data_IF_492021663361
#
_entry.id   IF_492021663361
#
_cell.length_a   1.000
_cell.length_b   1.000
_cell.length_c   1.000
_cell.angle_alpha   90.00
_cell.angle_beta   90.00
_cell.angle_gamma   90.00
#
_symmetry.space_group_name_H-M   'P 1'
#
loop_
_entity.id
_entity.type
_entity.pdbx_description
1 polymer ?
#
# COMPACT_ATOMS: atom_id res chain seq x y z
N UNK A 1 14.39 -3.60 6.69
CA UNK A 1 14.82 -2.65 7.89
C UNK A 1 13.82 -1.72 8.31
N UNK A 2 13.71 -1.72 9.84
CA UNK A 2 12.49 -1.21 10.33
C UNK A 2 12.30 0.23 11.00
N UNK A 3 13.50 1.05 10.34
CA UNK A 3 13.59 1.86 11.50
C UNK A 3 12.30 3.28 11.15
N UNK A 4 12.10 3.56 10.33
CA UNK A 4 10.70 4.43 10.04
C UNK A 4 9.57 3.77 10.85
N UNK A 5 9.25 2.76 11.10
CA UNK A 5 7.95 2.74 11.88
C UNK A 5 8.31 2.17 13.39
N UNK A 6 9.92 2.44 13.81
CA UNK A 6 9.98 3.21 14.82
C UNK A 6 9.60 4.50 15.50
N UNK A 7 10.27 5.35 14.77
CA UNK A 7 10.21 7.20 14.67
C UNK A 7 8.56 7.14 13.98
N UNK A 8 7.51 6.52 13.65
CA UNK A 8 5.85 6.58 13.78
C UNK A 8 5.35 6.27 14.83
N UNK A 9 5.98 5.10 15.41
CA UNK A 9 4.91 4.70 17.06
C UNK A 9 5.52 5.41 18.11
N UNK A 10 7.12 6.33 17.71
CA UNK A 10 7.26 7.06 19.24
C UNK A 10 6.05 8.52 18.79
N UNK A 11 6.09 8.78 17.17
CA UNK A 11 5.28 10.17 17.04
C UNK A 11 3.67 10.07 17.39
N UNK A 12 3.54 8.33 17.67
CA UNK A 12 1.64 8.20 17.80
C UNK A 12 1.72 7.99 19.21
N UNK A 13 2.75 7.74 20.02
CA UNK A 13 2.44 7.28 21.51
C UNK A 13 1.52 7.97 22.48
N UNK A 14 0.28 7.93 22.54
CA UNK A 14 -0.54 8.43 23.24
C UNK A 14 -1.38 8.92 22.85
N UNK A 15 -2.11 8.74 21.21
CA UNK A 15 -3.00 9.57 20.24
C UNK A 15 -2.53 8.82 18.69
N UNK A 16 -2.54 6.70 19.48
CA UNK A 16 -2.78 6.16 18.10
C UNK A 16 -4.15 6.02 17.01
N UNK A 17 -5.22 7.02 18.14
CA UNK A 17 -6.83 7.17 16.99
C UNK A 17 -6.86 8.87 16.44
N UNK A 18 -5.68 9.56 16.57
CA UNK A 18 -5.73 10.86 15.98
C UNK A 18 -4.85 9.98 14.56
N UNK A 19 -4.91 8.79 13.96
CA UNK A 19 -4.01 8.73 13.07
C UNK A 19 -4.22 7.87 12.02
N UNK A 20 -4.80 7.76 10.66
CA UNK A 20 -5.10 6.19 9.89
C UNK A 20 -3.50 5.95 9.46
N UNK A 21 -3.34 4.44 9.98
CA UNK A 21 -1.61 4.18 10.07
C UNK A 21 -1.76 3.22 8.78
N UNK A 22 -0.38 4.00 8.06
CA UNK A 22 -0.65 2.53 6.82
C UNK A 22 1.17 2.18 6.32
N UNK A 23 1.15 0.74 6.75
CA UNK A 23 2.43 -0.35 6.57
C UNK A 23 2.28 -0.46 5.26
N UNK A 24 2.81 -1.83 5.26
CA UNK A 24 3.55 -2.75 3.60
C UNK A 24 4.36 -3.61 4.00
N UNK A 25 3.31 -4.74 4.02
CA UNK A 25 4.24 -5.95 3.57
C UNK A 25 5.02 -6.70 2.22
N UNK A 26 6.12 -6.20 2.32
CA UNK A 26 7.02 -7.01 1.31
C UNK A 26 6.96 -8.67 0.29
N UNK A 27 6.71 -9.10 -0.97
CA UNK A 27 6.38 -9.71 -1.39
C UNK A 27 6.27 -11.34 -0.97
N UNK A 28 7.75 -11.16 -0.84
CA UNK A 28 8.77 -12.60 -0.14
C UNK A 28 7.87 -12.80 1.21
N UNK A 29 7.25 -12.18 1.75
CA UNK A 29 6.46 -12.06 3.08
C UNK A 29 5.15 -12.42 3.34
N UNK A 30 4.94 -12.25 1.98
CA UNK A 30 3.06 -11.84 1.56
C UNK A 30 2.56 -13.01 1.13
N UNK A 31 2.91 -14.36 1.79
CA UNK A 31 2.02 -15.55 1.73
C UNK A 31 2.06 -16.48 2.77
N UNK A 32 1.20 -16.95 3.59
CA UNK A 32 1.24 -18.36 4.37
C UNK A 32 0.81 -17.77 5.89
N UNK A 33 2.13 -18.01 6.27
CA UNK A 33 2.32 -17.66 7.88
C UNK A 33 3.44 -16.22 7.89
N UNK A 34 4.10 -16.25 6.92
CA UNK A 34 5.03 -15.08 6.65
C UNK A 34 4.14 -13.74 6.73
N UNK A 35 2.97 -13.89 5.62
CA UNK A 35 2.49 -12.27 6.28
C UNK A 35 2.07 -11.81 7.58
N UNK A 36 1.55 -13.08 8.19
CA UNK A 36 1.11 -12.84 9.87
C UNK A 36 2.25 -12.29 10.19
N UNK A 37 3.15 -12.91 10.29
CA UNK A 37 4.71 -12.85 11.26
C UNK A 37 5.35 -11.49 10.94
N UNK A 38 5.03 -11.32 9.34
CA UNK A 38 5.49 -9.37 9.27
C UNK A 38 4.41 -8.59 9.54
N UNK A 39 3.34 -8.77 9.64
CA UNK A 39 2.28 -7.86 9.76
C UNK A 39 2.44 -7.62 11.81
N UNK A 40 2.77 -9.01 12.28
CA UNK A 40 3.13 -8.67 13.90
C UNK A 40 4.88 -8.08 14.34
N UNK A 41 4.97 -8.12 13.81
CA UNK A 41 6.82 -7.60 13.28
C UNK A 41 6.73 -6.10 13.40
N UNK A 42 5.48 -5.72 12.15
CA UNK A 42 5.12 -4.07 11.98
C UNK A 42 4.69 -3.21 13.15
N UNK A 43 3.59 -4.47 13.72
CA UNK A 43 3.09 -3.49 14.74
C UNK A 43 3.83 -3.42 16.01
N UNK A 44 4.93 -4.13 16.33
CA UNK A 44 5.38 -4.89 17.36
C UNK A 44 6.67 -2.88 17.32
N UNK A 45 6.94 -2.52 16.30
CA UNK A 45 8.29 -2.08 16.00
C UNK A 45 6.88 -0.46 15.86
N UNK A 46 5.62 -0.33 15.43
CA UNK A 46 4.68 0.57 16.01
C UNK A 46 4.15 1.05 16.99
N UNK A 47 4.21 0.24 18.06
CA UNK A 47 3.93 0.26 19.40
C UNK A 47 2.42 0.25 19.14
N UNK A 48 0.97 -0.59 18.35
CA UNK A 48 0.36 -0.56 18.54
C UNK A 48 -0.07 -1.82 18.01
N UNK A 49 -1.78 -2.19 18.29
CA UNK A 49 -2.40 -3.60 17.64
C UNK A 49 -3.17 -3.61 17.04
N UNK A 50 -3.21 -2.68 15.93
CA UNK A 50 -3.41 -2.68 14.30
C UNK A 50 -3.16 -1.52 13.76
N UNK A 51 -3.41 -2.42 12.43
CA UNK A 51 -3.08 -1.33 11.64
C UNK A 51 -4.65 -0.25 10.22
N UNK A 52 -4.75 1.05 10.42
CA UNK A 52 -5.97 0.97 9.60
C UNK A 52 -6.11 0.67 8.02
N UNK A 53 -4.94 0.30 7.31
CA UNK A 53 -4.14 -0.31 5.85
C UNK A 53 -3.10 -1.45 5.80
N UNK A 54 -3.08 -1.72 5.39
CA UNK A 54 -2.23 -2.93 5.61
C UNK A 54 -1.57 -3.23 3.54
N UNK A 55 -0.46 -3.05 2.74
CA UNK A 55 -0.34 -2.82 1.40
C UNK A 55 0.28 -4.38 1.07
N UNK A 56 0.21 -4.44 0.07
CA UNK A 56 1.25 -5.68 -0.62
C UNK A 56 1.92 -4.20 -1.18
N UNK A 57 3.45 -4.65 -1.07
CA UNK A 57 4.69 -3.68 -1.33
C UNK A 57 5.04 -3.82 -3.20
N UNK A 58 5.02 -4.96 -3.45
CA UNK A 58 4.43 -4.61 -5.40
C UNK A 58 4.46 -6.72 -5.27
N UNK A 59 4.22 -6.81 -6.39
CA UNK A 59 4.03 -8.02 -6.73
C UNK A 59 5.01 -8.95 -6.39
N UNK A 60 5.15 -10.01 -6.59
CA UNK A 60 6.03 -11.22 -6.35
C UNK A 60 5.60 -12.85 -6.74
N UNK A 61 6.53 -13.42 -5.74
CA UNK A 61 6.55 -14.65 -5.95
C UNK A 61 5.09 -15.78 -5.52
N UNK A 62 4.50 -15.07 -4.40
CA UNK A 62 3.39 -15.46 -3.70
C UNK A 62 2.00 -15.16 -4.88
N UNK A 63 1.38 -15.81 -5.04
CA UNK A 63 -0.26 -15.82 -5.52
C UNK A 63 -0.80 -14.80 -5.03
N UNK A 64 -1.59 -13.86 -5.91
CA UNK A 64 -2.53 -12.66 -5.05
C UNK A 64 -3.31 -13.49 -4.20
N UNK A 65 -4.21 -15.07 -4.74
CA UNK A 65 -4.78 -15.79 -3.36
C UNK A 65 -4.26 -16.06 -2.10
N UNK A 66 -3.24 -16.46 -2.25
CA UNK A 66 -1.81 -16.90 -1.05
C UNK A 66 -1.95 -15.68 -0.55
N UNK A 67 -2.13 -14.31 -1.22
CA UNK A 67 -1.72 -12.81 -0.28
C UNK A 67 -2.90 -12.15 0.18
N UNK A 68 -4.31 -12.75 -0.42
CA UNK A 68 -5.77 -12.43 -0.34
C UNK A 68 -6.03 -13.28 0.86
N UNK A 69 -5.43 -14.62 1.16
CA UNK A 69 -5.97 -15.34 2.34
C UNK A 69 -5.25 -14.85 3.26
N UNK A 70 -3.97 -14.42 3.26
CA UNK A 70 -3.10 -13.87 4.71
C UNK A 70 -3.61 -12.86 4.93
N UNK A 71 -4.20 -11.81 3.67
CA UNK A 71 -4.28 -10.51 4.38
C UNK A 71 -6.32 -10.47 5.23
N UNK A 72 -7.09 -11.38 4.59
CA UNK A 72 -8.28 -11.49 5.37
C UNK A 72 -7.95 -12.24 6.31
N UNK A 73 -7.00 -12.71 6.81
CA UNK A 73 -6.96 -13.99 8.36
C UNK A 73 -6.28 -12.61 9.03
N UNK A 74 -5.58 -11.70 8.34
CA UNK A 74 -4.87 -10.46 9.58
C UNK A 74 -6.17 -9.70 9.92
N UNK A 75 -7.18 -9.67 9.12
CA UNK A 75 -8.65 -8.83 9.16
C UNK A 75 -9.24 -9.86 10.38
N UNK A 76 -9.87 -11.00 10.31
CA UNK A 76 -10.70 -11.62 11.18
C UNK A 76 -9.61 -12.18 12.55
N UNK A 77 -7.86 -11.41 12.50
CA UNK A 77 -7.51 -11.49 14.08
C UNK A 77 -7.64 -9.77 14.28
N UNK A 78 -8.08 -9.23 13.78
CA UNK A 78 -7.74 -7.78 14.03
C UNK A 78 -6.89 -7.06 14.18
N UNK A 79 -5.72 -7.46 13.89
CA UNK A 79 -4.34 -6.80 13.27
C UNK A 79 -4.66 -5.89 12.18
N UNK A 80 -5.24 -6.11 11.43
CA UNK A 80 -5.42 -4.85 10.23
C UNK A 80 -6.64 -4.25 9.95
N UNK A 81 -7.70 -3.59 9.90
CA UNK A 81 -8.91 -2.91 9.22
C UNK A 81 -9.41 -3.51 7.79
N UNK A 82 -8.56 -2.69 6.89
CA UNK A 82 -8.35 -3.24 5.42
C UNK A 82 -6.98 -3.66 4.88
N UNK A 83 -7.30 -4.15 3.56
CA UNK A 83 -5.80 -4.22 3.32
C UNK A 83 -6.03 -3.30 1.82
N UNK A 84 -4.54 -3.45 0.53
CA UNK A 84 -4.54 -2.74 -0.25
C UNK A 84 -3.12 -3.12 -0.97
N UNK A 85 -3.22 -2.61 -2.10
CA UNK A 85 -1.65 -2.77 -2.83
C UNK A 85 -1.18 -2.29 -3.48
N UNK A 86 0.20 -1.79 -3.62
CA UNK A 86 1.51 -0.92 -3.79
C UNK A 86 1.87 -1.07 -5.56
N UNK A 87 1.94 -0.32 -6.15
CA UNK A 87 3.05 -0.89 -7.54
C UNK A 87 2.35 -2.19 -8.19
N UNK A 88 1.00 -1.89 -8.27
CA UNK A 88 0.35 -2.84 -9.13
C UNK A 88 0.23 -2.18 -10.51
N UNK A 89 -0.02 -2.71 -12.08
CA UNK A 89 -0.49 -2.13 -13.03
C UNK A 89 -1.70 -2.42 -13.13
N UNK A 90 -2.55 -1.94 -14.44
CA UNK A 90 -3.49 -2.57 -14.68
C UNK A 90 -3.68 -3.87 -15.04
N UNK A 91 -3.05 -4.60 -15.07
CA UNK A 91 -3.20 -5.37 -15.60
C UNK A 91 -2.97 -6.88 -14.28
N UNK A 92 -1.95 -6.78 -13.68
CA UNK A 92 -2.18 -6.96 -11.92
C UNK A 92 -3.23 -6.56 -11.86
N UNK A 93 -4.12 -5.65 -11.84
CA UNK A 93 -5.22 -5.16 -10.81
C UNK A 93 -6.56 -6.15 -11.44
N UNK A 94 -6.67 -6.16 -12.69
CA UNK A 94 -7.48 -7.27 -13.09
C UNK A 94 -7.28 -8.45 -12.95
N UNK A 95 -6.19 -9.08 -12.54
CA UNK A 95 -5.93 -10.32 -12.21
C UNK A 95 -6.09 -10.53 -10.69
N UNK A 96 -5.97 -9.86 -9.99
CA UNK A 96 -6.60 -9.28 -8.39
C UNK A 96 -7.84 -9.23 -8.68
N UNK A 97 -8.53 -8.59 -8.84
CA UNK A 97 -9.87 -8.67 -9.33
C UNK A 97 -10.93 -9.72 -9.52
N UNK A 98 -9.97 -10.44 -10.45
CA UNK A 98 -11.06 -11.86 -10.55
C UNK A 98 -10.98 -13.16 -9.65
N UNK A 99 -9.93 -13.32 -8.46
CA UNK A 99 -10.09 -14.05 -7.51
C UNK A 99 -10.76 -13.70 -6.03
N UNK A 100 -11.20 -14.68 -5.36
CA UNK A 100 -12.24 -14.55 -4.99
C UNK A 100 -11.61 -13.74 -3.65
N UNK A 101 -12.06 -13.04 -3.03
CA UNK A 101 -12.02 -11.68 -1.97
C UNK A 101 -11.22 -10.45 -2.88
N UNK A 102 -10.44 -10.80 -3.92
CA UNK A 102 -9.73 -9.64 -4.27
C UNK A 102 -10.84 -8.33 -4.66
N UNK A 103 -11.74 -8.35 -4.86
CA UNK A 103 -12.75 -6.88 -4.64
C UNK A 103 -12.78 -6.22 -3.15
N UNK A 104 -11.97 -6.84 -2.50
CA UNK A 104 -11.96 -6.25 -1.18
C UNK A 104 -11.08 -5.26 -0.64
N UNK A 105 -9.60 -5.54 -2.31
CA UNK A 105 -8.81 -4.32 -2.13
C UNK A 105 -9.22 -3.19 -2.56
N UNK A 106 -8.49 -2.32 -1.00
CA UNK A 106 -8.89 -0.94 -0.19
C UNK A 106 -8.64 0.16 -1.14
N UNK A 107 -7.41 -0.17 -1.74
CA UNK A 107 -6.32 1.09 -2.64
C UNK A 107 -5.47 0.43 -3.70
N UNK A 108 -5.02 1.35 -4.44
CA UNK A 108 -3.88 0.69 -4.87
C UNK A 108 -2.63 1.78 -4.67
N UNK A 109 -1.81 2.35 -4.11
CA UNK A 109 -0.66 3.02 -3.86
C UNK A 109 0.51 3.19 -5.43
N UNK A 110 0.69 4.06 -6.15
CA UNK A 110 1.38 3.94 -7.36
C UNK A 110 2.47 5.58 -7.73
N UNK A 111 3.34 5.39 -8.39
CA UNK A 111 3.92 6.63 -8.54
C UNK A 111 3.00 7.54 -9.80
N UNK A 112 2.39 8.89 -8.93
CA UNK A 112 2.13 9.94 -9.73
C UNK A 112 2.51 11.18 -9.39
N UNK A 113 2.73 12.32 -10.33
CA UNK A 113 3.21 13.38 -10.32
C UNK A 113 2.97 14.23 -11.55
N UNK A 114 3.34 15.50 -11.58
CA UNK A 114 3.23 16.04 -12.82
C UNK A 114 3.90 15.64 -13.99
N UNK A 115 5.38 14.95 -13.62
CA UNK A 115 5.93 14.27 -14.77
C UNK A 115 6.10 13.08 -14.72
N UNK A 116 5.44 12.50 -14.37
CA UNK A 116 4.83 10.81 -14.63
C UNK A 116 3.42 10.58 -14.37
N UNK A 117 2.82 10.89 -15.34
CA UNK A 117 1.51 10.80 -15.72
C UNK A 117 0.30 9.52 -16.38
N UNK A 118 1.19 8.23 -16.23
CA UNK A 118 1.28 7.09 -17.46
C UNK A 118 -0.13 6.51 -16.59
N UNK A 119 -0.53 6.46 -15.56
CA UNK A 119 -1.48 6.23 -14.89
C UNK A 119 -2.89 6.74 -15.19
N UNK A 120 -3.14 7.55 -15.78
CA UNK A 120 -3.95 8.05 -16.38
C UNK A 120 -4.39 7.84 -17.74
N UNK A 121 -4.09 6.93 -18.07
CA UNK A 121 -4.29 5.94 -19.35
C UNK A 121 -5.14 5.07 -19.14
N UNK A 122 -4.78 4.10 -18.09
CA UNK A 122 -5.95 3.02 -18.18
C UNK A 122 -5.97 2.82 -16.93
N UNK A 123 -4.74 2.75 -15.89
CA UNK A 123 -5.37 2.46 -14.36
C UNK A 123 -6.16 3.55 -13.80
N UNK A 124 -5.83 4.90 -13.51
CA UNK A 124 -6.67 5.56 -12.97
C UNK A 124 -8.18 5.69 -13.09
N UNK A 125 -8.41 5.79 -14.51
CA UNK A 125 -9.73 5.64 -15.00
C UNK A 125 -10.58 4.11 -14.38
N UNK A 126 -9.60 3.12 -14.63
CA UNK A 126 -10.03 1.66 -14.10
C UNK A 126 -10.33 1.76 -12.47
N UNK A 127 -9.80 2.43 -11.60
CA UNK A 127 -9.57 2.36 -10.24
C UNK A 127 -10.91 3.60 -9.86
N UNK A 128 -11.15 4.57 -10.82
CA UNK A 128 -12.32 5.55 -10.61
C UNK A 128 -13.63 4.49 -10.80
N UNK A 129 -13.99 3.65 -11.96
CA UNK A 129 -14.64 2.97 -12.17
C UNK A 129 -15.11 2.23 -11.30
N UNK A 130 -13.95 1.37 -10.38
CA UNK A 130 -14.53 0.45 -9.67
C UNK A 130 -14.78 1.52 -8.20
N UNK A 131 -14.49 2.65 -7.92
CA UNK A 131 -14.30 3.57 -6.98
C UNK A 131 -13.32 3.16 -5.91
N UNK A 132 -12.71 2.64 -6.21
CA UNK A 132 -11.32 2.63 -5.65
C UNK A 132 -10.22 3.81 -5.66
N UNK A 133 -10.05 4.13 -4.31
CA UNK A 133 -8.64 5.24 -4.39
C UNK A 133 -7.35 5.05 -4.30
N UNK A 134 -6.85 6.11 -5.12
CA UNK A 134 -5.47 6.17 -5.63
C UNK A 134 -4.22 6.45 -4.53
N UNK A 135 -3.55 6.33 -3.83
CA UNK A 135 -2.74 7.10 -3.24
C UNK A 135 -1.61 7.27 -3.86
N UNK A 136 -1.31 8.49 -4.53
CA UNK A 136 0.39 8.67 -5.27
C UNK A 136 1.21 9.12 -4.50
N UNK A 137 1.92 8.12 -4.47
CA UNK A 137 3.31 8.15 -3.94
C UNK A 137 4.70 9.32 -4.73
N UNK A 138 5.51 9.53 -4.00
CA UNK A 138 6.42 10.56 -4.48
C UNK A 138 5.57 11.79 -5.14
N UNK A 139 4.78 12.55 -4.32
CA UNK A 139 4.06 12.98 -5.51
C UNK A 139 4.74 14.57 -5.76
N UNK A 140 5.68 15.09 -4.63
CA UNK A 140 6.73 15.83 -5.73
C UNK A 140 8.24 15.61 -6.30
N UNK A 141 7.82 14.36 -7.03
CA UNK A 141 9.38 13.57 -7.74
C UNK A 141 10.22 14.14 -6.95
N UNK A 142 10.10 13.40 -5.31
CA UNK A 142 11.42 13.44 -4.58
C UNK A 142 11.84 15.08 -4.60
N UNK A 143 11.49 15.81 -4.26
CA UNK A 143 11.58 17.61 -4.49
C UNK A 143 12.23 17.78 -6.34
N UNK A 144 11.89 16.82 -6.89
CA UNK A 144 12.43 16.87 -8.54
C UNK A 144 13.52 16.26 -8.67
N UNK A 145 13.97 15.64 -7.72
CA UNK A 145 14.93 14.49 -8.21
C UNK A 145 14.91 13.19 -9.25
N UNK A 146 13.42 13.13 -9.18
CA UNK A 146 13.15 11.70 -10.13
C UNK A 146 13.21 12.92 -11.34
N UNK A 147 12.73 13.95 -11.51
CA UNK A 147 12.88 14.52 -13.06
C UNK A 147 13.19 16.10 -13.00
N UNK A 148 14.79 16.20 -13.45
CA UNK A 148 15.50 17.54 -13.17
C UNK A 148 14.32 18.93 -14.02
N UNK A 149 15.01 19.80 -13.05
CA UNK A 149 13.81 20.98 -13.96
C UNK A 149 12.13 21.25 -13.40
N UNK A 150 11.93 19.91 -12.59
CA UNK A 150 10.28 19.73 -12.32
C UNK A 150 9.54 21.13 -11.48
N UNK A 151 10.73 21.27 -10.43
CA UNK A 151 9.99 22.86 -9.25
C UNK A 151 10.36 23.85 -10.23
N UNK A 152 11.14 23.86 -11.34
CA UNK A 152 11.11 25.56 -11.57
C UNK A 152 10.35 25.69 -13.27
N UNK A 153 10.19 24.83 -13.63
CA UNK A 153 9.62 24.99 -15.06
C UNK A 153 8.21 25.36 -15.23
N UNK A 154 8.38 26.45 -16.50
CA UNK A 154 7.38 27.29 -16.15
C UNK A 154 6.12 27.13 -16.68
N UNK A 155 5.82 25.74 -17.31
CA UNK A 155 4.52 25.49 -17.38
C UNK A 155 4.35 23.80 -17.03
N UNK A 156 5.10 23.41 -15.79
CA UNK A 156 4.69 22.51 -14.64
C UNK A 156 4.37 23.28 -13.82
#
# INVERSE_FOLDING_TARGET
DGGAEKGVGEALAGRRDEAFLVSKVYPWNAGGQKIVAACEESLRRLKTDYLDLYLLHWAGSFSFEETVEGMERLIAQGKIRRWGVSNLDYDDMQALWRIPGGQQCATSQVLYHLASRGIEYDLLPWCQQQRMPVMAYSPLAQAGRLRNGLLTHPVV
#
